data_IF_288796509522
#
_entry.id   IF_288796509522
#
_cell.length_a   1.000
_cell.length_b   1.000
_cell.length_c   1.000
_cell.angle_alpha   90.00
_cell.angle_beta   90.00
_cell.angle_gamma   90.00
#
_symmetry.space_group_name_H-M   'P 1'
#
loop_
_entity.id
_entity.type
_entity.pdbx_description
1 polymer ?
#
# COMPACT_ATOMS: atom_id res chain seq x y z
N UNK A 1 -61.89 -74.39 62.02
CA UNK A 1 -62.27 -73.12 61.69
C UNK A 1 -61.57 -72.07 61.01
N UNK A 2 -62.47 -71.53 60.01
CA UNK A 2 -61.54 -70.39 59.11
C UNK A 2 -60.16 -71.02 57.97
N UNK A 3 -60.45 -70.95 57.06
CA UNK A 3 -61.06 -70.58 56.19
C UNK A 3 -59.58 -69.29 55.00
N UNK A 4 -59.32 -70.49 53.83
CA UNK A 4 -59.40 -69.85 52.35
C UNK A 4 -58.83 -69.11 51.73
N UNK A 5 -58.17 -68.99 51.40
CA UNK A 5 -58.13 -68.61 49.78
C UNK A 5 -56.96 -68.94 49.05
N UNK A 6 -57.13 -70.04 47.73
CA UNK A 6 -56.21 -70.00 46.61
C UNK A 6 -55.95 -68.96 45.45
N UNK A 7 -54.85 -68.32 45.09
CA UNK A 7 -55.18 -68.36 43.61
C UNK A 7 -54.02 -68.20 43.07
N UNK A 8 -52.51 -69.01 42.49
CA UNK A 8 -52.16 -69.62 40.88
C UNK A 8 -51.75 -67.94 40.15
N UNK A 9 -51.76 -67.94 38.72
CA UNK A 9 -49.64 -68.85 38.95
C UNK A 9 -48.43 -67.62 37.65
N UNK A 10 -47.67 -68.07 37.94
CA UNK A 10 -47.04 -68.67 36.40
C UNK A 10 -45.44 -68.32 36.19
N UNK A 11 -45.14 -70.29 36.00
CA UNK A 11 -44.17 -70.07 35.12
C UNK A 11 -42.92 -69.48 34.89
N UNK A 12 -41.80 -69.90 34.46
CA UNK A 12 -41.15 -70.66 33.76
C UNK A 12 -39.49 -70.74 34.19
N UNK A 13 -39.14 -71.80 34.31
CA UNK A 13 -37.68 -72.10 34.09
C UNK A 13 -36.63 -71.71 33.50
N UNK A 14 -35.29 -71.56 34.59
CA UNK A 14 -34.20 -70.80 32.80
C UNK A 14 -32.57 -71.73 33.60
N UNK A 15 -32.28 -72.34 33.21
CA UNK A 15 -30.86 -73.26 33.46
C UNK A 15 -29.50 -72.40 33.55
N UNK A 16 -28.62 -72.61 34.46
CA UNK A 16 -27.35 -72.07 34.06
C UNK A 16 -26.93 -72.83 33.22
N UNK A 17 -25.82 -72.03 32.64
CA UNK A 17 -24.79 -72.35 31.57
C UNK A 17 -23.45 -70.99 31.73
N UNK A 18 -22.24 -71.73 32.13
CA UNK A 18 -21.10 -71.71 31.36
C UNK A 18 -20.74 -70.04 30.88
N UNK A 19 -19.77 -69.71 31.49
CA UNK A 19 -18.81 -68.69 30.71
C UNK A 19 -18.42 -68.57 29.32
N UNK A 20 -18.50 -67.80 28.41
CA UNK A 20 -17.12 -67.74 27.12
C UNK A 20 -17.24 -66.27 27.21
N UNK A 21 -16.05 -65.84 27.23
CA UNK A 21 -15.50 -64.40 27.30
C UNK A 21 -15.58 -63.94 25.69
N UNK A 22 -16.47 -62.78 25.33
CA UNK A 22 -16.10 -61.96 23.97
C UNK A 22 -14.78 -61.67 23.77
N UNK A 23 -14.11 -62.01 22.53
CA UNK A 23 -13.15 -61.27 21.75
C UNK A 23 -13.23 -59.97 21.54
N UNK A 24 -12.48 -58.65 22.28
CA UNK A 24 -12.56 -57.41 22.00
C UNK A 24 -12.10 -57.31 20.21
N UNK A 25 -13.44 -57.15 19.55
CA UNK A 25 -13.12 -56.27 18.46
C UNK A 25 -12.79 -55.05 18.24
N UNK A 26 -11.42 -54.90 17.97
CA UNK A 26 -10.43 -54.08 17.65
C UNK A 26 -11.63 -52.86 17.13
N UNK A 27 -12.21 -51.72 17.60
CA UNK A 27 -13.01 -50.80 17.14
C UNK A 27 -11.37 -49.66 16.46
N UNK A 28 -11.43 -49.85 15.77
CA UNK A 28 -10.50 -48.61 14.79
C UNK A 28 -11.46 -47.36 15.14
N UNK A 29 -10.77 -46.38 16.02
CA UNK A 29 -11.46 -44.83 16.28
C UNK A 29 -11.25 -44.65 14.68
N UNK A 30 -12.10 -44.19 13.78
CA UNK A 30 -11.79 -43.31 12.90
C UNK A 30 -11.58 -42.37 13.09
N UNK A 31 -10.52 -41.34 13.49
CA UNK A 31 -10.02 -39.87 14.06
C UNK A 31 -11.58 -39.46 13.08
N UNK A 32 -12.24 -38.46 14.03
CA UNK A 32 -13.48 -37.54 13.72
C UNK A 32 -12.47 -36.52 13.58
N UNK A 33 -12.32 -35.68 11.91
CA UNK A 33 -11.93 -34.69 11.31
C UNK A 33 -12.20 -33.63 12.47
N UNK A 34 -10.86 -33.61 12.90
CA UNK A 34 -10.82 -32.14 13.98
C UNK A 34 -11.56 -31.34 12.96
N UNK A 35 -12.35 -30.38 13.37
CA UNK A 35 -13.20 -29.29 12.91
C UNK A 35 -12.12 -28.04 13.22
N UNK A 36 -11.99 -27.42 12.28
CA UNK A 36 -10.38 -26.13 12.41
C UNK A 36 -11.37 -25.43 13.11
N UNK A 37 -10.33 -24.97 13.88
CA UNK A 37 -11.09 -23.80 15.27
C UNK A 37 -9.74 -22.67 14.87
N UNK A 38 -10.61 -21.74 14.00
CA UNK A 38 -10.27 -20.16 13.65
C UNK A 38 -9.41 -19.47 14.74
N UNK A 39 -9.70 -19.67 15.81
CA UNK A 39 -9.78 -18.81 16.68
C UNK A 39 -8.20 -19.13 17.59
N UNK A 40 -7.69 -20.81 17.22
CA UNK A 40 -6.82 -21.25 17.49
C UNK A 40 -5.62 -20.97 16.63
N UNK A 41 -5.93 -21.02 15.47
CA UNK A 41 -4.81 -20.99 14.15
C UNK A 41 -4.57 -19.46 14.02
N UNK A 42 -5.42 -18.28 14.14
CA UNK A 42 -5.40 -16.93 14.41
C UNK A 42 -4.22 -16.78 15.36
N UNK A 43 -4.66 -17.30 16.35
CA UNK A 43 -3.39 -17.36 17.95
C UNK A 43 -2.25 -17.59 17.69
N UNK A 44 -2.10 -19.20 16.86
CA UNK A 44 -1.03 -19.40 16.44
C UNK A 44 -0.39 -18.42 15.55
N UNK A 45 -0.52 -18.21 14.34
CA UNK A 45 -0.50 -16.53 13.70
C UNK A 45 0.67 -15.44 14.16
N UNK A 46 -0.53 -15.21 15.08
CA UNK A 46 -0.41 -14.05 15.95
C UNK A 46 1.25 -14.30 16.63
N UNK A 47 0.92 -14.90 17.85
CA UNK A 47 2.08 -15.95 18.29
C UNK A 47 3.76 -15.63 18.02
N UNK A 48 3.62 -16.33 16.52
CA UNK A 48 4.91 -16.59 15.63
C UNK A 48 5.20 -15.05 15.52
N UNK A 49 4.37 -14.37 14.84
CA UNK A 49 5.01 -12.74 14.46
C UNK A 49 4.93 -12.24 15.42
N UNK A 50 4.65 -11.99 16.91
CA UNK A 50 4.86 -11.22 17.29
C UNK A 50 5.59 -11.45 18.05
N UNK A 51 6.42 -12.91 18.53
CA UNK A 51 7.35 -13.25 19.03
C UNK A 51 8.96 -13.55 17.76
N UNK A 52 8.66 -13.90 17.37
CA UNK A 52 9.74 -14.14 16.40
C UNK A 52 9.60 -13.17 15.08
N UNK A 53 8.84 -12.77 14.66
CA UNK A 53 8.47 -11.86 13.35
C UNK A 53 9.84 -11.12 12.84
N UNK A 54 10.31 -11.07 11.34
CA UNK A 54 11.47 -10.40 11.42
C UNK A 54 10.72 -9.34 10.41
N UNK A 55 9.79 -8.65 10.08
CA UNK A 55 9.25 -7.48 9.66
C UNK A 55 9.80 -5.77 9.75
N UNK A 56 9.94 -5.99 11.42
CA UNK A 56 11.09 -4.54 11.48
C UNK A 56 11.99 -4.59 11.44
N UNK A 57 12.82 -5.73 11.21
CA UNK A 57 14.49 -5.61 11.31
C UNK A 57 14.33 -5.62 9.84
N UNK A 58 14.16 -6.46 8.78
CA UNK A 58 13.82 -6.37 7.03
C UNK A 58 13.67 -5.06 7.15
N UNK A 59 12.29 -4.10 7.44
CA UNK A 59 12.47 -3.28 6.86
C UNK A 59 13.50 -2.27 7.40
N UNK A 60 14.41 -2.40 8.31
CA UNK A 60 15.45 -1.29 9.20
C UNK A 60 16.31 -1.94 7.75
N UNK A 61 16.68 -3.07 7.46
CA UNK A 61 17.50 -3.40 6.33
C UNK A 61 17.74 -2.69 5.22
N UNK A 62 15.97 -2.76 4.58
CA UNK A 62 15.96 -1.76 3.30
C UNK A 62 15.72 -0.36 3.81
N UNK A 63 15.51 -0.09 4.81
CA UNK A 63 15.28 1.58 4.90
C UNK A 63 16.86 1.69 5.47
N UNK A 64 17.58 1.63 6.33
CA UNK A 64 18.77 1.89 6.73
C UNK A 64 19.86 1.88 6.29
N UNK A 65 19.71 0.68 6.00
CA UNK A 65 20.52 0.02 4.71
C UNK A 65 21.10 0.01 3.26
N UNK A 66 19.33 0.38 2.86
CA UNK A 66 19.37 0.92 1.03
C UNK A 66 19.14 2.12 0.93
N UNK A 67 18.15 2.27 1.60
CA UNK A 67 17.40 4.05 1.37
C UNK A 67 16.64 4.18 0.44
N UNK A 68 16.84 5.23 0.07
CA UNK A 68 15.80 5.83 -1.18
C UNK A 68 16.20 4.87 -2.36
N UNK A 69 14.53 4.79 -2.68
CA UNK A 69 14.65 3.46 -4.14
C UNK A 69 13.53 3.76 -5.01
N UNK A 70 13.79 4.58 -5.29
CA UNK A 70 13.04 5.07 -6.49
C UNK A 70 13.08 4.38 -7.94
N UNK A 71 12.44 3.78 -8.91
CA UNK A 71 12.33 3.48 -10.26
C UNK A 71 13.61 3.97 -10.85
N UNK A 72 14.34 3.43 -11.53
CA UNK A 72 15.46 3.88 -12.64
C UNK A 72 16.67 3.92 -11.60
N UNK A 73 16.84 3.65 -10.81
CA UNK A 73 17.79 4.01 -9.51
C UNK A 73 18.62 2.57 -8.79
N UNK A 74 20.31 3.05 -8.58
CA UNK A 74 20.83 1.97 -8.01
C UNK A 74 20.31 1.62 -6.52
N UNK A 75 19.58 2.53 -5.88
CA UNK A 75 18.67 1.58 -4.91
C UNK A 75 18.05 1.05 -5.17
N UNK A 76 16.81 1.14 -6.27
CA UNK A 76 16.47 0.17 -6.94
C UNK A 76 16.62 -1.31 -7.12
N UNK A 77 17.96 -1.04 -7.53
CA UNK A 77 18.55 -2.61 -8.01
C UNK A 77 18.78 -3.28 -6.73
N UNK A 78 19.75 -2.80 -5.51
CA UNK A 78 19.90 -3.19 -4.13
C UNK A 78 18.21 -3.64 -3.60
N UNK A 79 17.48 -3.26 -3.65
CA UNK A 79 16.59 -3.81 -3.42
C UNK A 79 14.96 -4.76 -3.52
N UNK A 80 15.54 -5.11 -5.03
CA UNK A 80 15.68 -6.13 -5.68
C UNK A 80 16.11 -7.18 -5.43
N UNK A 81 17.37 -7.25 -5.38
CA UNK A 81 18.80 -8.45 -4.72
C UNK A 81 18.57 -8.49 -3.64
N UNK A 82 18.27 -7.76 -2.52
CA UNK A 82 17.96 -7.47 -1.42
C UNK A 82 16.30 -8.77 -0.53
N UNK A 83 15.51 -7.96 -1.44
CA UNK A 83 14.37 -9.02 -1.92
C UNK A 83 14.09 -10.54 -1.88
N UNK A 84 14.57 -10.81 -3.41
CA UNK A 84 15.39 -12.18 -3.68
C UNK A 84 16.02 -12.62 -2.43
N UNK A 85 16.87 -12.40 -1.94
CA UNK A 85 17.78 -12.66 -0.87
C UNK A 85 17.16 -13.26 0.80
N UNK A 86 15.97 -12.05 0.84
CA UNK A 86 15.10 -12.39 1.67
C UNK A 86 13.96 -13.64 1.65
N UNK A 87 13.70 -13.92 0.75
CA UNK A 87 12.59 -14.77 0.39
C UNK A 87 14.19 -16.08 -0.23
N UNK A 88 14.46 -16.01 -0.24
CA UNK A 88 15.91 -17.41 -0.04
C UNK A 88 16.20 -17.90 1.11
N UNK A 89 16.40 -16.68 2.25
CA UNK A 89 16.45 -16.76 3.91
C UNK A 89 15.00 -17.64 4.46
N UNK A 90 14.46 -17.21 3.98
CA UNK A 90 12.76 -17.88 4.43
C UNK A 90 12.50 -19.46 3.50
N UNK A 91 13.48 -19.62 2.64
CA UNK A 91 13.73 -21.01 1.87
C UNK A 91 12.48 -21.20 1.21
N UNK A 92 12.06 -20.02 0.31
CA UNK A 92 11.01 -19.91 -0.49
C UNK A 92 12.53 -20.45 -1.69
N UNK A 93 12.09 -21.51 -2.93
CA UNK A 93 12.99 -21.94 -4.01
C UNK A 93 11.82 -21.39 -5.15
N UNK A 94 10.82 -20.94 -5.14
CA UNK A 94 10.28 -20.18 -6.61
C UNK A 94 10.10 -18.71 -6.14
N UNK A 95 11.80 -18.47 -6.72
CA UNK A 95 11.30 -16.79 -6.88
C UNK A 95 12.18 -16.25 -8.01
N UNK A 96 11.46 -15.44 -8.80
CA UNK A 96 11.92 -14.97 -10.02
C UNK A 96 11.03 -13.18 -9.92
N UNK A 97 12.07 -13.02 -11.45
CA UNK A 97 11.78 -11.54 -11.78
C UNK A 97 10.88 -11.11 -12.73
N UNK A 98 9.81 -10.19 -12.70
CA UNK A 98 9.36 -9.89 -14.15
C UNK A 98 9.97 -8.62 -14.45
N UNK A 99 10.03 -8.36 -15.95
CA UNK A 99 10.43 -7.00 -16.04
C UNK A 99 9.39 -5.88 -16.76
N UNK A 100 9.60 -5.07 -16.04
CA UNK A 100 9.08 -3.88 -16.44
C UNK A 100 9.46 -1.98 -16.65
N UNK A 101 8.70 -1.78 -17.48
CA UNK A 101 9.16 -0.44 -18.48
C UNK A 101 9.14 0.63 -17.15
N UNK A 102 10.41 1.07 -16.85
CA UNK A 102 10.80 2.19 -16.27
C UNK A 102 11.06 3.18 -16.55
N UNK A 103 10.21 4.92 -16.37
CA UNK A 103 10.99 6.13 -17.11
C UNK A 103 12.49 6.41 -16.09
N UNK A 104 12.92 6.53 -16.68
CA UNK A 104 14.15 7.41 -15.97
C UNK A 104 14.24 9.00 -15.69
N UNK A 105 13.54 9.21 -15.02
CA UNK A 105 14.12 10.76 -14.74
C UNK A 105 15.04 10.65 -13.32
N UNK A 106 15.58 11.94 -13.41
CA UNK A 106 16.64 12.44 -12.23
C UNK A 106 16.17 14.06 -11.86
N UNK A 107 15.65 13.91 -10.49
CA UNK A 107 15.47 14.98 -10.22
C UNK A 107 16.68 16.55 -10.14
N UNK A 108 17.91 16.24 -9.98
CA UNK A 108 19.40 16.82 -9.94
C UNK A 108 18.90 17.51 -8.07
N UNK A 109 19.80 19.14 -8.80
CA UNK A 109 19.49 20.19 -8.26
C UNK A 109 18.87 20.92 -8.30
N UNK A 110 18.28 21.89 -7.43
CA UNK A 110 16.96 22.43 -7.38
C UNK A 110 17.09 23.80 -6.46
N UNK A 111 16.70 25.17 -6.94
CA UNK A 111 16.53 25.56 -5.89
C UNK A 111 15.34 26.91 -6.06
N UNK A 112 14.82 27.31 -5.07
CA UNK A 112 13.46 28.45 -5.17
C UNK A 112 13.68 29.90 -3.91
N UNK A 113 13.93 30.92 -4.97
CA UNK A 113 14.14 31.86 -3.95
C UNK A 113 12.81 32.96 -4.03
N UNK A 114 12.42 33.98 -3.11
CA UNK A 114 11.51 34.78 -3.75
C UNK A 114 11.98 36.16 -3.37
N UNK A 115 11.12 37.46 -3.89
CA UNK A 115 11.98 38.41 -3.40
C UNK A 115 10.10 39.36 -3.44
N UNK A 116 9.79 40.21 -2.39
CA UNK A 116 8.76 40.49 -2.22
C UNK A 116 9.04 42.17 -2.23
N UNK A 117 7.95 42.67 -3.53
CA UNK A 117 8.44 44.33 -3.66
C UNK A 117 9.86 44.14 -4.32
N UNK A 118 10.80 45.32 -3.46
CA UNK A 118 12.00 45.67 -3.73
C UNK A 118 12.92 45.42 -2.11
N UNK A 119 11.99 44.44 -1.77
CA UNK A 119 13.07 43.49 -0.82
C UNK A 119 14.55 42.62 -0.86
N UNK A 120 14.91 41.92 -0.16
CA UNK A 120 15.81 40.85 -0.30
C UNK A 120 15.33 39.57 -0.80
N UNK A 121 16.22 38.44 -1.87
CA UNK A 121 15.86 37.16 -2.06
C UNK A 121 15.57 36.85 -0.55
N UNK A 122 14.79 36.05 -0.55
CA UNK A 122 14.93 34.86 0.33
C UNK A 122 14.73 33.44 0.00
N UNK A 123 15.70 32.38 0.60
CA UNK A 123 15.65 30.98 0.12
C UNK A 123 13.91 30.50 0.59
N UNK A 124 12.99 29.14 -0.53
CA UNK A 124 12.60 28.70 0.06
C UNK A 124 12.69 27.06 -0.05
N UNK A 125 12.38 26.22 1.28
CA UNK A 125 12.47 24.88 0.68
C UNK A 125 11.57 24.64 -0.10
N UNK A 126 11.85 23.88 -0.91
CA UNK A 126 11.26 23.21 -2.26
C UNK A 126 11.42 21.78 -2.84
N UNK A 127 10.91 21.12 -3.41
CA UNK A 127 11.21 20.14 -4.36
C UNK A 127 10.61 19.89 -5.20
N UNK A 128 10.95 19.41 -6.51
CA UNK A 128 10.77 18.89 -7.87
C UNK A 128 9.47 18.17 -7.60
N UNK A 129 8.67 17.94 -8.70
CA UNK A 129 7.76 16.81 -8.64
C UNK A 129 8.43 15.89 -9.32
N UNK A 130 8.09 14.58 -8.97
CA UNK A 130 8.74 13.79 -10.28
C UNK A 130 7.87 13.89 -11.34
N UNK A 131 9.14 13.42 -12.52
CA UNK A 131 8.74 13.31 -13.94
C UNK A 131 8.39 15.45 -14.36
N UNK A 132 8.98 15.92 -13.41
CA UNK A 132 8.85 17.53 -13.73
C UNK A 132 9.80 18.00 -14.97
N UNK A 133 9.62 18.75 -15.78
CA UNK A 133 10.65 18.89 -16.98
C UNK A 133 11.27 19.94 -15.62
N UNK A 134 12.76 20.14 -16.16
CA UNK A 134 13.69 21.29 -15.39
C UNK A 134 13.53 22.54 -16.03
N UNK A 135 14.60 23.43 -15.45
CA UNK A 135 14.37 24.96 -16.52
C UNK A 135 16.16 24.82 -17.06
N UNK A 136 16.60 23.47 -17.46
CA UNK A 136 17.71 23.44 -17.77
C UNK A 136 18.99 23.99 -17.36
N UNK A 137 18.51 23.56 -15.60
CA UNK A 137 19.70 24.37 -14.98
C UNK A 137 19.71 26.37 -15.02
N UNK A 138 18.85 26.92 -15.90
CA UNK A 138 18.84 27.99 -15.63
C UNK A 138 17.82 28.99 -14.93
N UNK A 139 17.84 30.39 -14.36
CA UNK A 139 17.35 30.96 -13.33
C UNK A 139 16.14 30.85 -14.43
N UNK A 140 14.77 30.84 -13.81
CA UNK A 140 12.88 31.00 -14.41
C UNK A 140 12.88 31.64 -13.63
N UNK A 141 12.73 33.28 -13.76
CA UNK A 141 12.21 34.55 -12.75
C UNK A 141 10.85 34.65 -13.33
N UNK A 142 10.27 34.82 -12.58
CA UNK A 142 8.57 35.50 -12.73
C UNK A 142 7.68 35.97 -11.60
N UNK A 143 7.23 36.87 -11.78
CA UNK A 143 5.90 37.65 -11.05
C UNK A 143 5.14 36.43 -10.56
N UNK A 144 4.50 35.64 -9.29
CA UNK A 144 3.55 34.52 -8.74
C UNK A 144 2.57 35.44 -8.67
N UNK A 145 1.53 34.31 -9.00
CA UNK A 145 0.00 34.16 -9.40
C UNK A 145 -0.21 33.40 -8.30
N UNK A 146 -1.12 34.03 -6.85
CA UNK A 146 -2.06 33.15 -6.22
C UNK A 146 -3.41 32.58 -6.71
N UNK A 147 -3.38 30.97 -6.88
CA UNK A 147 -4.34 30.77 -7.35
C UNK A 147 -5.21 29.59 -6.12
N UNK A 148 -6.06 30.10 -5.54
CA UNK A 148 -6.93 29.15 -3.96
C UNK A 148 -8.04 28.51 -4.56
N UNK A 149 -8.69 28.22 -5.77
CA UNK A 149 -9.63 27.49 -6.72
C UNK A 149 -9.77 27.43 -7.63
N UNK A 150 -10.51 26.32 -8.19
CA UNK A 150 -11.03 26.22 -9.64
C UNK A 150 -11.65 27.26 -10.36
N UNK A 151 -12.88 27.59 -9.23
CA UNK A 151 -13.64 28.78 -9.85
C UNK A 151 -12.72 29.90 -9.70
N UNK A 152 -11.51 30.57 -8.78
CA UNK A 152 -10.69 31.48 -9.52
C UNK A 152 -9.58 31.42 -10.85
N UNK A 153 -9.59 30.37 -10.73
CA UNK A 153 -8.85 29.97 -12.14
C UNK A 153 -9.44 30.24 -13.42
N UNK A 154 -10.24 29.32 -13.52
CA UNK A 154 -11.32 29.92 -14.12
C UNK A 154 -11.67 31.24 -14.31
N UNK A 155 -11.96 32.02 -13.77
CA UNK A 155 -12.07 33.47 -13.36
C UNK A 155 -10.74 34.51 -14.49
N UNK A 156 -9.52 33.98 -14.29
CA UNK A 156 -8.38 34.82 -14.35
C UNK A 156 -8.73 34.72 -16.10
N UNK A 157 -8.45 36.08 -17.01
CA UNK A 157 -7.67 35.69 -18.26
C UNK A 157 -6.53 35.01 -18.57
N UNK A 158 -6.04 34.68 -20.07
CA UNK A 158 -4.91 34.41 -20.26
C UNK A 158 -4.31 35.01 -19.69
N UNK A 159 -4.40 36.31 -20.58
CA UNK A 159 -3.27 37.64 -20.14
C UNK A 159 -2.91 37.73 -18.46
N UNK A 160 -3.63 37.56 -17.85
CA UNK A 160 -3.31 37.59 -16.24
C UNK A 160 -2.36 36.59 -15.56
N UNK A 161 -1.98 35.25 -16.54
CA UNK A 161 -1.50 34.09 -16.06
C UNK A 161 0.17 33.93 -16.97
N UNK A 162 -0.18 34.44 -18.20
CA UNK A 162 1.01 34.16 -19.56
C UNK A 162 2.61 35.12 -18.85
N UNK A 163 3.24 34.25 -19.06
CA UNK A 163 4.83 34.77 -18.62
C UNK A 163 4.60 34.41 -16.82
N UNK A 164 3.89 34.22 -15.90
CA UNK A 164 3.70 33.88 -14.71
C UNK A 164 4.37 33.18 -13.92
N UNK A 165 4.64 32.63 -12.63
CA UNK A 165 4.75 31.49 -11.71
C UNK A 165 3.36 31.41 -11.41
N UNK A 166 2.69 30.08 -11.38
CA UNK A 166 1.67 30.54 -10.66
C UNK A 166 1.75 29.13 -9.38
N UNK A 167 1.16 30.01 -8.07
CA UNK A 167 0.96 29.26 -6.98
C UNK A 167 -0.11 28.90 -6.43
N UNK A 168 -0.59 27.29 -6.50
CA UNK A 168 -1.82 26.82 -5.60
C UNK A 168 -1.76 26.58 -4.32
N UNK A 169 -2.76 27.16 -3.70
CA UNK A 169 -2.23 27.00 -2.42
C UNK A 169 -3.61 26.46 -1.60
N UNK A 170 -4.14 25.36 -1.90
CA UNK A 170 -5.48 24.36 -1.87
C UNK A 170 -5.17 23.26 -1.03
N UNK A 171 -5.46 23.47 0.42
CA UNK A 171 -4.99 22.67 1.52
C UNK A 171 -5.96 20.96 1.27
N UNK A 172 -5.27 20.35 2.05
CA UNK A 172 -5.95 18.88 2.43
C UNK A 172 -7.19 19.44 3.63
N UNK A 173 -8.69 19.19 3.34
CA UNK A 173 -9.60 19.44 3.95
C UNK A 173 -9.32 18.61 5.18
N UNK A 174 -9.50 19.01 6.69
CA UNK A 174 -9.12 18.83 7.85
C UNK A 174 -10.42 18.49 8.67
N UNK A 175 -11.26 18.58 7.44
CA UNK A 175 -12.72 17.98 8.14
C UNK A 175 -12.86 16.97 7.91
N UNK A 176 -12.40 16.18 6.89
CA UNK A 176 -12.61 14.72 6.35
C UNK A 176 -11.52 13.82 7.35
N UNK A 177 -12.25 13.18 8.11
CA UNK A 177 -12.06 12.43 9.22
C UNK A 177 -10.79 11.32 8.58
N UNK A 178 -11.04 10.94 7.51
CA UNK A 178 -10.04 9.89 7.13
C UNK A 178 -9.24 10.57 6.06
N UNK A 179 -8.30 10.98 5.90
CA UNK A 179 -7.07 11.89 5.97
C UNK A 179 -6.22 11.11 4.52
N UNK A 180 -6.62 9.82 4.03
CA UNK A 180 -6.60 9.10 3.10
C UNK A 180 -7.63 9.93 1.43
N UNK A 181 -8.96 10.15 2.11
CA UNK A 181 -9.91 10.31 1.08
C UNK A 181 -9.75 11.86 1.12
N UNK A 182 -9.18 12.64 1.82
CA UNK A 182 -8.86 14.33 2.33
C UNK A 182 -7.75 14.53 1.09
N UNK A 183 -6.94 13.39 1.29
CA UNK A 183 -5.68 13.14 0.13
C UNK A 183 -6.33 13.00 -1.38
N UNK A 184 -6.74 12.42 -1.35
CA UNK A 184 -7.12 11.95 -2.60
C UNK A 184 -8.04 12.61 -3.63
N UNK A 185 -9.13 13.48 -2.41
CA UNK A 185 -9.74 14.72 -3.00
C UNK A 185 -8.83 15.85 -3.66
N UNK A 186 -8.31 16.19 -2.78
CA UNK A 186 -6.95 17.03 -3.37
C UNK A 186 -6.18 17.11 -4.59
N UNK A 187 -5.63 15.77 -4.71
CA UNK A 187 -4.23 15.15 -5.36
C UNK A 187 -5.34 15.03 -6.86
N UNK A 188 -6.74 14.84 -6.55
CA UNK A 188 -7.57 14.99 -7.85
C UNK A 188 -7.68 16.10 -8.55
N UNK A 189 -7.72 17.13 -8.12
CA UNK A 189 -7.96 18.25 -8.31
C UNK A 189 -6.88 18.63 -9.62
N UNK A 190 -7.73 19.75 -10.85
CA UNK A 190 -7.09 19.91 -11.87
C UNK A 190 -6.17 21.09 -11.74
N UNK A 191 -6.44 22.01 -10.41
CA UNK A 191 -5.32 23.27 -9.61
C UNK A 191 -3.84 22.67 -9.80
N UNK A 192 -3.63 21.24 -9.90
CA UNK A 192 -2.56 20.90 -9.77
C UNK A 192 -2.07 19.94 -11.00
N UNK A 193 -2.77 20.49 -11.77
CA UNK A 193 -2.23 19.69 -13.10
C UNK A 193 -1.10 20.63 -14.11
N UNK A 194 -0.12 20.09 -13.53
CA UNK A 194 0.97 20.91 -14.74
C UNK A 194 0.45 21.39 -16.43
N UNK A 195 -0.11 19.94 -16.97
CA UNK A 195 -0.62 20.72 -18.34
C UNK A 195 -1.81 21.48 -18.33
N UNK A 196 -2.90 21.70 -17.09
CA UNK A 196 -3.89 22.54 -16.79
C UNK A 196 -2.98 24.02 -17.08
N UNK A 197 -2.04 23.93 -16.24
CA UNK A 197 -1.64 25.13 -16.02
C UNK A 197 -0.74 25.93 -17.14
N UNK A 198 -0.10 24.96 -17.96
CA UNK A 198 1.09 25.39 -18.86
C UNK A 198 -0.17 25.95 -19.84
N UNK A 199 -1.34 25.14 -20.47
CA UNK A 199 -2.08 25.74 -21.23
C UNK A 199 -2.55 27.36 -21.42
N UNK A 200 -2.50 27.62 -20.00
CA UNK A 200 -2.30 29.25 -19.84
C UNK A 200 -1.59 30.09 -20.07
N UNK A 201 -0.37 29.71 -20.65
CA UNK A 201 0.96 30.72 -20.75
C UNK A 201 1.75 30.66 -19.82
N UNK A 202 1.34 29.84 -18.69
CA UNK A 202 1.80 30.68 -17.23
C UNK A 202 3.46 29.10 -17.33
N UNK A 203 4.70 29.48 -16.89
CA UNK A 203 5.78 29.03 -17.12
C UNK A 203 6.45 28.36 -16.25
N UNK A 204 5.66 27.96 -14.41
CA UNK A 204 6.24 27.29 -13.72
C UNK A 204 5.02 27.11 -12.47
N UNK A 205 4.68 26.15 -12.01
CA UNK A 205 3.86 25.55 -10.78
C UNK A 205 4.57 24.84 -9.86
N UNK A 206 3.97 26.18 -8.62
CA UNK A 206 4.51 25.64 -7.52
C UNK A 206 2.65 25.22 -6.48
N UNK A 207 3.26 24.32 -6.23
CA UNK A 207 2.10 23.92 -5.26
C UNK A 207 2.56 23.67 -3.38
N UNK A 208 1.39 24.19 -2.92
CA UNK A 208 1.31 23.80 -1.35
C UNK A 208 1.88 22.76 -1.13
N UNK A 209 2.65 21.92 -0.09
CA UNK A 209 2.32 20.55 0.35
C UNK A 209 1.11 20.02 0.29
N UNK A 210 0.14 18.65 0.00
CA UNK A 210 -0.63 17.54 0.24
C UNK A 210 -0.18 16.96 1.34
N UNK A 211 -0.35 17.56 3.09
CA UNK A 211 0.43 17.32 4.61
C UNK A 211 -1.17 17.61 4.57
N UNK A 212 -0.66 16.64 6.27
CA UNK A 212 -1.75 17.20 7.13
C UNK A 212 -0.69 17.82 8.38
N UNK A 213 0.71 17.25 8.14
CA UNK A 213 1.98 17.79 9.13
C UNK A 213 1.64 19.12 9.34
N UNK A 214 2.16 20.14 10.09
CA UNK A 214 2.16 21.32 10.33
C UNK A 214 3.23 21.83 10.24
N UNK A 215 4.53 21.63 9.12
CA UNK A 215 5.80 22.01 9.21
C UNK A 215 5.52 22.86 7.85
N UNK A 216 7.24 22.53 7.48
CA UNK A 216 7.89 23.02 6.25
C UNK A 216 8.97 22.47 5.20
N UNK A 217 8.19 20.72 4.98
CA UNK A 217 8.72 20.08 4.60
C UNK A 217 7.95 20.02 3.33
N UNK A 218 8.87 19.67 2.15
CA UNK A 218 8.09 20.03 0.68
C UNK A 218 8.31 18.60 0.73
N UNK A 219 6.64 17.90 -0.25
CA UNK A 219 6.08 16.81 -0.35
C UNK A 219 6.07 16.56 -2.12
N UNK A 220 7.40 15.28 -2.32
CA UNK A 220 6.62 14.74 -3.92
C UNK A 220 5.73 14.21 -3.78
N UNK A 221 5.63 14.28 -5.35
CA UNK A 221 3.88 14.32 -6.19
C UNK A 221 4.55 13.38 -7.97
N UNK A 222 4.04 12.68 -8.24
CA UNK A 222 4.27 12.39 -9.83
C UNK A 222 3.26 13.64 -10.56
N UNK A 223 4.06 14.62 -11.40
CA UNK A 223 2.86 14.97 -12.64
C UNK A 223 3.06 14.28 -13.72
N UNK A 224 1.84 14.69 -14.01
CA UNK A 224 1.58 14.19 -15.37
C UNK A 224 1.69 15.26 -16.68
N UNK A 225 1.97 14.85 -17.92
CA UNK A 225 2.14 16.21 -18.97
C UNK A 225 1.39 14.95 -20.08
N UNK A 226 0.38 16.01 -20.36
CA UNK A 226 -0.03 15.16 -21.63
C UNK A 226 0.49 14.66 -22.99
N UNK A 227 0.38 14.02 -23.50
CA UNK A 227 1.14 13.49 -24.83
C UNK A 227 1.21 15.04 -25.84
N UNK A 228 0.04 14.94 -26.02
CA UNK A 228 0.20 16.60 -26.72
C UNK A 228 0.33 18.10 -26.35
N UNK A 229 0.90 18.11 -25.01
CA UNK A 229 1.30 19.22 -24.40
C UNK A 229 2.55 19.53 -25.14
N UNK A 230 2.25 20.68 -25.89
CA UNK A 230 3.51 21.36 -26.63
C UNK A 230 4.56 22.08 -26.17
N UNK A 231 3.99 22.32 -24.17
CA UNK A 231 5.27 23.13 -23.15
C UNK A 231 4.90 22.61 -22.30
N UNK A 232 6.26 21.84 -21.69
CA UNK A 232 6.28 21.43 -20.12
C UNK A 232 6.88 22.43 -19.17
N UNK A 233 6.39 22.98 -18.21
CA UNK A 233 6.44 23.50 -17.30
C UNK A 233 6.73 23.06 -16.12
N UNK A 234 7.97 23.45 -15.74
CA UNK A 234 8.66 23.38 -14.19
C UNK A 234 7.58 23.58 -13.48
N UNK A 235 7.76 22.23 -12.48
CA UNK A 235 6.22 22.00 -10.88
C UNK A 235 7.48 21.38 -9.70
N UNK A 236 6.76 22.17 -8.83
CA UNK A 236 7.47 21.41 -7.61
C UNK A 236 6.67 22.15 -6.58
N UNK A 237 6.50 21.38 -5.01
CA UNK A 237 6.30 21.70 -3.97
C UNK A 237 6.77 23.00 -3.16
N UNK A 238 6.25 23.24 -2.19
CA UNK A 238 6.64 23.94 -1.05
C UNK A 238 6.07 23.59 0.23
N UNK A 239 6.51 24.01 1.93
CA UNK A 239 6.07 23.12 2.89
C UNK A 239 4.77 24.25 3.21
N UNK A 240 4.09 23.61 3.98
CA UNK A 240 2.70 24.65 4.00
C UNK A 240 2.64 25.97 5.20
N UNK A 241 3.77 26.46 5.96
CA UNK A 241 4.22 27.37 6.71
C UNK A 241 4.13 27.81 5.78
N UNK A 242 5.25 27.87 4.74
CA UNK A 242 6.04 28.61 3.27
C UNK A 242 5.07 29.22 2.84
N UNK A 243 3.81 28.46 2.10
CA UNK A 243 2.69 28.34 1.40
C UNK A 243 1.89 29.38 2.20
N UNK A 244 1.88 29.25 3.47
CA UNK A 244 0.91 30.35 4.46
C UNK A 244 1.53 31.51 4.33
N UNK A 245 2.70 31.92 4.83
CA UNK A 245 3.65 32.99 4.76
C UNK A 245 3.35 33.63 3.09
N UNK A 246 3.73 32.81 2.28
CA UNK A 246 3.32 33.36 0.75
C UNK A 246 2.35 34.00 0.67
N UNK A 247 0.93 33.38 0.45
CA UNK A 247 -0.27 33.42 0.46
C UNK A 247 -0.38 34.87 1.15
N UNK A 248 -0.03 35.10 2.46
CA UNK A 248 -0.24 36.44 3.33
C UNK A 248 0.28 37.38 2.74
N UNK A 249 1.71 37.15 2.40
CA UNK A 249 2.65 38.16 1.50
C UNK A 249 2.05 38.79 0.10
N UNK A 250 1.44 37.57 -0.61
CA UNK A 250 1.12 38.08 -1.93
C UNK A 250 -0.39 38.88 -1.87
N UNK A 251 -1.32 38.57 -0.87
CA UNK A 251 -2.45 39.71 -0.37
C UNK A 251 -1.86 40.96 -0.29
N UNK A 252 -0.66 41.38 -0.17
CA UNK A 252 -0.34 42.61 0.56
C UNK A 252 0.70 43.22 -0.51
N UNK A 253 1.15 42.49 -1.61
CA UNK A 253 2.25 42.92 -2.82
C UNK A 253 2.83 42.19 -3.30
N UNK A 254 3.45 41.99 -4.77
CA UNK A 254 3.65 41.75 -5.53
C UNK A 254 5.11 40.50 -5.24
N UNK A 255 4.82 39.12 -5.49
CA UNK A 255 6.34 38.32 -4.86
C UNK A 255 6.53 38.09 -6.43
N UNK A 256 8.26 38.27 -5.93
CA UNK A 256 8.57 37.41 -7.95
C UNK A 256 9.49 36.27 -6.98
N UNK A 257 8.99 34.59 -8.01
CA UNK A 257 10.23 34.02 -7.65
C UNK A 257 11.46 33.68 -8.79
N UNK A 258 12.37 33.04 -8.41
CA UNK A 258 13.73 32.44 -8.88
C UNK A 258 13.68 31.06 -9.17
N UNK A 259 13.46 30.41 -9.52
CA UNK A 259 13.53 28.91 -9.64
C UNK A 259 14.69 28.26 -10.39
N UNK A 260 15.35 27.41 -10.04
CA UNK A 260 16.01 26.51 -10.99
C UNK A 260 16.30 25.65 -10.72
N UNK A 261 16.18 24.12 -11.60
CA UNK A 261 15.71 22.87 -11.88
C UNK A 261 16.46 22.31 -12.82
N UNK A 262 17.32 21.11 -12.19
CA UNK A 262 18.27 20.54 -13.23
C UNK A 262 17.70 19.20 -13.55
N UNK A 263 16.32 19.29 -13.19
CA UNK A 263 15.30 17.87 -13.61
C UNK A 263 15.24 17.64 -15.21
N UNK A 264 15.39 16.09 -15.36
CA UNK A 264 15.39 15.59 -17.23
C UNK A 264 15.18 14.51 -16.53
N UNK A 265 14.70 14.02 -17.92
CA UNK A 265 14.31 12.82 -18.22
C UNK A 265 15.40 12.08 -19.44
N UNK A 266 15.59 11.04 -18.77
CA UNK A 266 16.33 10.40 -20.09
C UNK A 266 15.60 9.04 -20.36
N UNK A 267 15.13 8.98 -21.01
CA UNK A 267 14.08 7.81 -21.43
C UNK A 267 13.70 6.98 -20.65
N UNK A 268 14.23 5.71 -20.99
CA UNK A 268 13.31 4.47 -20.69
C UNK A 268 14.17 3.51 -20.26
N UNK A 269 14.14 2.78 -19.15
CA UNK A 269 14.97 1.51 -18.60
C UNK A 269 13.92 0.38 -18.12
N UNK A 270 14.44 -0.41 -17.59
CA UNK A 270 14.05 -1.49 -16.66
C UNK A 270 14.05 -2.04 -15.62
N UNK A 271 12.74 -2.30 -14.73
CA UNK A 271 13.28 -2.67 -13.19
C UNK A 271 11.84 -3.61 -13.40
N UNK A 272 12.38 -4.86 -12.45
CA UNK A 272 11.80 -5.81 -12.33
C UNK A 272 10.47 -6.13 -11.25
N UNK A 273 9.60 -6.39 -11.50
CA UNK A 273 8.95 -7.03 -9.92
C UNK A 273 9.44 -8.15 -9.37
N UNK A 274 9.26 -8.21 -8.00
CA UNK A 274 10.04 -9.74 -7.56
C UNK A 274 9.16 -10.28 -7.33
N UNK A 275 9.17 -11.36 -7.33
CA UNK A 275 7.81 -12.55 -7.52
C UNK A 275 8.26 -14.09 -6.28
N UNK A 276 7.70 -13.94 -5.97
CA UNK A 276 7.76 -15.08 -4.65
C UNK A 276 6.21 -16.09 -4.33
N UNK A 277 6.72 -17.59 -3.87
CA UNK A 277 5.57 -18.00 -3.64
C UNK A 277 5.63 -19.71 -3.35
N UNK A 278 4.88 -19.92 -2.57
CA UNK A 278 4.46 -21.09 -1.80
C UNK A 278 3.67 -22.29 -2.83
N UNK A 279 4.21 -23.07 -3.33
CA UNK A 279 2.99 -23.85 -4.28
C UNK A 279 2.08 -24.85 -3.03
N UNK A 280 0.31 -24.52 -3.93
CA UNK A 280 -0.30 -25.60 -3.20
C UNK A 280 -0.62 -26.57 -3.42
N UNK A 281 -0.87 -27.56 -1.88
CA UNK A 281 -0.84 -28.53 -1.99
C UNK A 281 -2.41 -29.23 -3.13
N UNK A 282 -3.20 -28.63 -2.71
CA UNK A 282 -4.80 -28.54 -3.65
C UNK A 282 -5.09 -28.74 -5.17
N UNK A 283 -4.55 -27.70 -5.62
CA UNK A 283 -5.05 -27.32 -6.72
C UNK A 283 -3.22 -25.68 -7.18
N UNK A 284 -3.96 -25.18 -8.32
CA UNK A 284 -3.14 -24.54 -8.87
C UNK A 284 -3.48 -23.26 -8.93
N UNK A 285 -4.55 -22.45 -8.28
CA UNK A 285 -5.27 -21.48 -8.19
C UNK A 285 -4.07 -20.47 -7.38
N UNK A 286 -3.95 -19.39 -7.33
CA UNK A 286 -2.99 -18.01 -6.64
C UNK A 286 -3.84 -17.60 -5.44
N UNK A 287 -3.30 -17.27 -4.18
CA UNK A 287 -3.95 -16.33 -3.66
C UNK A 287 -2.46 -15.27 -3.93
N UNK A 288 -2.49 -14.11 -3.79
CA UNK A 288 -1.64 -13.32 -4.49
C UNK A 288 -1.35 -12.04 -2.93
N UNK A 289 -0.43 -11.62 -2.47
CA UNK A 289 -0.21 -10.65 -2.21
C UNK A 289 0.75 -9.21 -2.53
N UNK A 290 0.68 -8.38 -2.50
CA UNK A 290 1.01 -7.01 -3.27
C UNK A 290 1.33 -5.60 -2.27
N UNK A 291 2.92 -5.60 -2.30
CA UNK A 291 3.39 -4.18 -2.13
C UNK A 291 4.10 -3.61 -3.41
N UNK A 292 4.18 -2.33 -3.22
CA UNK A 292 5.24 -1.47 -3.68
C UNK A 292 6.71 -1.53 -3.23
N UNK A 293 7.61 -1.94 -4.05
CA UNK A 293 9.22 -1.77 -3.88
C UNK A 293 9.47 -0.32 -3.80
N UNK A 294 9.08 0.21 -5.00
CA UNK A 294 10.12 1.11 -4.98
C UNK A 294 9.62 2.25 -3.70
N UNK A 295 10.06 3.69 -4.21
CA UNK A 295 9.91 4.47 -3.02
C UNK A 295 10.80 5.81 -3.37
N UNK A 296 9.94 7.13 -3.07
CA UNK A 296 10.46 8.37 -3.84
C UNK A 296 11.78 8.47 -3.12
N UNK A 297 12.83 9.36 -3.77
CA UNK A 297 14.20 9.29 -4.43
C UNK A 297 14.86 9.97 -3.01
N UNK A 298 13.54 11.02 -2.05
CA UNK A 298 14.42 11.84 -1.12
C UNK A 298 14.52 11.62 0.17
N UNK A 299 13.73 10.41 0.78
CA UNK A 299 13.36 9.34 1.90
C UNK A 299 14.08 8.20 2.31
N UNK A 300 13.29 7.51 3.01
CA UNK A 300 14.16 5.86 3.28
C UNK A 300 13.02 5.02 2.14
N UNK A 301 11.16 5.90 2.15
CA UNK A 301 10.27 5.18 1.89
C UNK A 301 9.98 3.80 2.60
N UNK A 302 9.88 4.13 4.05
CA UNK A 302 9.61 3.23 5.19
C UNK A 302 8.14 3.30 5.66
N UNK A 303 7.68 4.01 5.92
CA UNK A 303 5.97 4.06 5.27
C UNK A 303 5.30 3.52 4.09
N UNK A 304 6.57 4.37 2.73
CA UNK A 304 5.76 4.16 1.41
C UNK A 304 6.44 3.47 0.91
N UNK A 305 6.76 2.27 0.38
CA UNK A 305 6.49 1.31 0.81
C UNK A 305 7.06 0.02 1.69
N UNK A 306 8.02 0.59 2.29
CA UNK A 306 8.88 -0.49 2.79
C UNK A 306 7.94 -1.45 4.31
N UNK A 307 7.25 -0.50 4.89
CA UNK A 307 6.15 -1.65 5.62
C UNK A 307 5.30 -2.62 4.75
N UNK A 308 4.93 -2.36 3.84
CA UNK A 308 3.96 -3.51 3.31
C UNK A 308 4.96 -4.31 2.81
N UNK A 309 6.22 -3.95 1.70
CA UNK A 309 7.39 -4.90 1.43
C UNK A 309 7.71 -5.81 2.42
N UNK A 310 7.82 -5.35 3.92
CA UNK A 310 8.12 -5.95 4.92
C UNK A 310 6.93 -7.07 5.69
N UNK A 311 5.51 -6.68 5.33
CA UNK A 311 4.66 -7.72 5.72
C UNK A 311 4.25 -8.32 4.59
N UNK A 312 4.40 -8.31 3.36
CA UNK A 312 4.50 -9.00 2.14
C UNK A 312 5.26 -10.34 2.52
N UNK A 313 6.34 -9.98 2.72
CA UNK A 313 7.46 -11.20 3.31
C UNK A 313 7.30 -12.03 4.33
N UNK A 314 6.90 -11.03 5.56
CA UNK A 314 6.48 -11.73 6.92
C UNK A 314 5.24 -12.86 6.64
N UNK A 315 4.34 -12.83 5.67
CA UNK A 315 2.98 -13.18 5.41
C UNK A 315 3.96 -15.28 5.11
N UNK A 316 4.80 -14.69 4.09
CA UNK A 316 5.53 -16.15 3.86
C UNK A 316 6.22 -16.54 4.67
N UNK A 317 7.37 -15.63 5.50
CA UNK A 317 8.10 -16.51 6.41
C UNK A 317 7.64 -17.03 7.47
N UNK A 318 6.03 -16.70 8.01
CA UNK A 318 5.22 -17.21 9.07
C UNK A 318 4.11 -18.33 8.62
N UNK A 319 3.82 -18.33 7.59
CA UNK A 319 3.44 -19.79 6.63
C UNK A 319 5.08 -20.50 6.67
N UNK A 320 5.92 -20.47 6.78
CA UNK A 320 6.83 -21.35 6.09
C UNK A 320 7.18 -21.94 7.97
N UNK A 321 7.25 -20.97 9.05
CA UNK A 321 7.85 -21.32 9.98
C UNK A 321 6.57 -21.84 11.09
N UNK A 322 5.96 -22.09 10.45
CA UNK A 322 4.25 -23.01 11.12
C UNK A 322 4.24 -24.63 10.02
N UNK A 323 4.87 -24.51 9.30
CA UNK A 323 5.45 -25.40 8.11
C UNK A 323 3.18 -25.87 8.09
N UNK A 324 2.91 -24.63 7.12
CA UNK A 324 1.84 -24.42 6.77
C UNK A 324 1.54 -25.24 5.73
N UNK A 325 0.16 -25.49 5.68
CA UNK A 325 -0.24 -27.21 4.76
C UNK A 325 -1.15 -25.95 3.52
N UNK A 326 -0.73 -25.38 2.89
CA UNK A 326 -1.63 -24.40 1.85
C UNK A 326 -2.47 -25.34 0.85
N UNK A 327 -3.35 -24.77 1.09
CA UNK A 327 -4.19 -25.37 -0.52
C UNK A 327 -4.02 -25.35 -1.91
N UNK A 328 -3.93 -23.54 -1.82
CA UNK A 328 -3.83 -22.96 -3.00
C UNK A 328 -2.38 -22.03 -2.91
N UNK A 329 -1.71 -21.80 -4.28
CA UNK A 329 -0.74 -21.41 -4.16
C UNK A 329 -0.28 -20.18 -3.76
N UNK A 330 0.13 -19.84 -2.50
CA UNK A 330 0.09 -18.35 -2.21
C UNK A 330 1.68 -17.99 -2.43
N UNK A 331 1.24 -16.35 -3.14
CA UNK A 331 2.38 -15.85 -3.95
C UNK A 331 2.48 -14.18 -3.92
N UNK A 332 3.34 -13.86 -3.30
CA UNK A 332 3.79 -12.05 -2.93
C UNK A 332 4.33 -11.87 -4.63
N UNK A 333 4.49 -10.51 -4.54
CA UNK A 333 4.10 -9.43 -6.03
C UNK A 333 5.00 -8.29 -5.16
N UNK A 334 6.33 -8.02 -5.47
CA UNK A 334 6.57 -7.12 -4.57
C UNK A 334 6.83 -5.82 -6.29
N UNK A 335 5.90 -4.95 -6.53
CA UNK A 335 5.77 -4.61 -7.49
C UNK A 335 6.70 -3.54 -7.77
N UNK A 336 7.42 -3.21 -9.22
CA UNK A 336 8.04 -2.21 -9.57
C UNK A 336 7.43 -0.80 -10.32
N UNK A 337 7.87 0.57 -10.05
CA UNK A 337 7.44 1.33 -10.77
C UNK A 337 6.06 2.03 -10.38
N UNK A 338 5.52 1.99 -9.21
CA UNK A 338 4.56 2.79 -8.55
C UNK A 338 4.57 3.98 -8.85
N UNK A 339 5.04 4.23 -8.15
CA UNK A 339 5.40 5.51 -7.88
C UNK A 339 5.81 6.97 -9.29
N UNK A 340 6.06 6.20 -10.27
CA UNK A 340 6.73 6.88 -11.30
C UNK A 340 6.18 6.09 -12.92
N UNK A 341 4.82 5.52 -12.55
CA UNK A 341 4.22 5.32 -13.53
C UNK A 341 2.91 4.20 -13.75
N UNK A 342 3.26 3.47 -12.36
CA UNK A 342 2.59 2.30 -12.31
C UNK A 342 2.54 0.73 -13.39
N UNK A 343 3.82 0.93 -13.90
CA UNK A 343 3.82 -0.49 -15.17
C UNK A 343 4.13 -1.86 -14.40
N UNK A 344 4.88 -1.72 -13.47
CA UNK A 344 4.79 -3.29 -12.74
C UNK A 344 3.71 -3.97 -12.45
N UNK A 345 2.69 -2.91 -12.19
CA UNK A 345 0.89 -3.80 -11.72
C UNK A 345 0.58 -3.87 -13.04
N UNK A 346 0.77 -3.39 -14.47
CA UNK A 346 0.40 -3.65 -15.38
C UNK A 346 0.58 -4.64 -16.11
N UNK A 347 2.03 -4.71 -16.07
CA UNK A 347 2.67 -5.96 -16.58
C UNK A 347 2.27 -7.29 -16.02
N UNK A 348 2.08 -6.84 -14.23
CA UNK A 348 2.00 -8.37 -13.60
C UNK A 348 0.41 -8.78 -14.02
N UNK A 349 -0.43 -7.57 -14.33
CA UNK A 349 -2.32 -7.99 -14.71
C UNK A 349 -2.19 -8.77 -16.38
N UNK A 350 -1.04 -8.59 -17.22
CA UNK A 350 -1.05 -8.80 -18.38
C UNK A 350 -0.55 -10.33 -18.49
N UNK A 351 0.36 -10.43 -17.66
CA UNK A 351 0.98 -11.71 -17.44
C UNK A 351 0.08 -12.87 -16.56
N UNK A 352 -0.42 -12.36 -15.96
CA UNK A 352 -1.63 -13.47 -15.10
C UNK A 352 -2.77 -13.60 -16.35
N UNK A 353 -3.15 -12.45 -17.22
CA UNK A 353 -4.27 -12.73 -18.34
C UNK A 353 -3.56 -14.20 -19.34
N UNK A 354 -2.10 -13.62 -19.78
CA UNK A 354 -1.89 -14.55 -20.66
C UNK A 354 -0.93 -16.35 -20.43
N UNK A 355 -1.37 -16.10 -18.77
CA UNK A 355 -0.88 -17.25 -18.78
C UNK A 355 -1.69 -18.23 -18.38
N UNK A 356 -3.70 -17.44 -18.25
CA UNK A 356 -4.85 -17.55 -17.96
C UNK A 356 -4.54 -18.81 -16.57
N UNK A 357 -3.69 -18.01 -15.50
CA UNK A 357 -3.58 -18.21 -14.25
C UNK A 357 -5.12 -18.19 -13.09
N UNK A 358 -5.15 -18.65 -12.55
CA UNK A 358 -6.94 -18.69 -11.91
C UNK A 358 -6.25 -18.01 -10.90
N UNK A 359 -6.29 -16.69 -10.79
CA UNK A 359 -5.99 -16.02 -9.17
C UNK A 359 -7.41 -16.12 -8.67
N UNK A 360 -7.52 -17.02 -7.47
CA UNK A 360 -9.26 -16.63 -6.30
C UNK A 360 -9.21 -15.31 -5.57
N UNK A 361 -8.05 -14.50 -5.23
CA UNK A 361 -7.90 -13.60 -4.53
C UNK A 361 -6.76 -12.49 -4.73
N UNK A 362 -6.70 -11.11 -4.33
CA UNK A 362 -5.65 -10.33 -4.38
C UNK A 362 -5.65 -9.84 -2.81
N UNK A 363 -4.51 -9.34 -1.94
CA UNK A 363 -4.70 -8.92 -0.79
C UNK A 363 -3.10 -7.60 -1.29
N UNK A 364 -3.47 -6.20 -1.03
CA UNK A 364 -2.87 -5.19 -1.09
C UNK A 364 -2.15 -4.45 0.00
N UNK A 365 -1.37 -3.71 0.67
CA UNK A 365 -1.07 -3.18 1.67
C UNK A 365 -0.17 -2.06 1.33
N UNK A 366 -0.33 -0.65 1.38
CA UNK A 366 0.06 0.23 0.87
C UNK A 366 0.00 1.58 1.31
N UNK A 367 -0.47 1.32 3.14
CA UNK A 367 -0.90 2.77 3.53
C UNK A 367 -0.44 2.98 4.90
N UNK A 368 1.48 2.50 5.22
CA UNK A 368 2.13 2.82 6.48
C UNK A 368 1.85 1.30 7.62
N UNK A 369 2.54 1.13 7.97
CA UNK A 369 3.02 0.18 9.57
C UNK A 369 2.04 0.33 10.37
N UNK A 370 0.79 1.00 10.21
CA UNK A 370 0.08 1.76 11.42
C UNK A 370 -0.90 0.49 11.71
N UNK A 371 -1.55 0.74 13.31
CA UNK A 371 -2.85 -0.12 13.53
C UNK A 371 -3.61 -0.68 12.83
N UNK A 372 -3.62 -1.75 12.43
CA UNK A 372 -4.75 -2.45 11.09
C UNK A 372 -6.15 -1.81 11.65
N UNK A 373 -6.93 -1.39 11.08
CA UNK A 373 -8.35 -1.15 11.49
C UNK A 373 -9.70 -2.27 10.76
N UNK A 374 -8.99 -2.84 9.18
CA UNK A 374 -9.87 -3.55 8.62
C UNK A 374 -9.05 -4.36 7.18
N UNK A 375 -10.12 -4.38 6.64
CA UNK A 375 -10.16 -5.30 5.08
C UNK A 375 -11.00 -4.08 4.14
N UNK A 376 -10.48 -3.48 2.98
CA UNK A 376 -11.09 -3.10 1.90
C UNK A 376 -11.43 -3.86 1.13
N UNK A 377 -12.80 -4.34 0.84
CA UNK A 377 -13.09 -5.86 0.24
C UNK A 377 -13.61 -4.82 -1.47
N UNK A 378 -12.78 -4.42 -2.52
CA UNK A 378 -12.82 -4.53 -3.67
C UNK A 378 -13.53 -5.86 -4.77
N UNK A 379 -14.41 -6.41 -4.51
CA UNK A 379 -14.98 -7.31 -5.10
C UNK A 379 -16.76 -7.44 -5.10
N UNK A 380 -17.11 -8.60 -5.94
CA UNK A 380 -19.07 -8.54 -5.54
C UNK A 380 -19.57 -8.79 -5.00
N UNK A 381 -20.93 -8.41 -4.28
CA UNK A 381 -21.19 -8.38 -3.15
C UNK A 381 -21.49 -10.01 -3.26
N UNK A 382 -21.50 -10.94 -3.80
CA UNK A 382 -21.79 -12.26 -3.36
C UNK A 382 -20.64 -13.07 -2.87
N UNK A 383 -19.23 -12.47 -3.22
CA UNK A 383 -18.03 -12.90 -2.03
C UNK A 383 -17.51 -12.04 -1.24
N UNK A 384 -18.67 -11.07 -1.16
CA UNK A 384 -18.33 -9.71 0.57
C UNK A 384 -18.93 -11.07 1.32
N UNK A 385 -20.05 -11.43 0.91
CA UNK A 385 -21.44 -12.28 1.85
C UNK A 385 -20.19 -12.94 2.35
N UNK A 386 -19.67 -13.48 1.80
CA UNK A 386 -18.88 -15.04 2.46
C UNK A 386 -17.66 -14.34 3.49
N UNK A 387 -17.03 -13.67 2.86
CA UNK A 387 -16.13 -12.49 3.82
C UNK A 387 -17.07 -11.73 5.23
N UNK A 388 -17.97 -11.09 5.26
CA UNK A 388 -18.26 -10.59 6.38
C UNK A 388 -18.10 -11.16 7.24
N UNK A 389 -18.77 -12.48 7.70
CA UNK A 389 -18.94 -13.34 9.09
C UNK A 389 -17.73 -13.57 9.53
N UNK A 390 -16.82 -13.29 8.58
CA UNK A 390 -15.12 -13.62 9.19
C UNK A 390 -14.70 -12.67 10.21
N UNK A 391 -15.07 -11.17 10.21
CA UNK A 391 -15.11 -10.29 11.20
C UNK A 391 -15.07 -10.48 12.05
N UNK A 392 -15.82 -11.64 12.96
CA UNK A 392 -16.03 -11.87 14.19
C UNK A 392 -14.51 -12.17 14.65
N UNK A 393 -14.42 -13.38 13.73
CA UNK A 393 -12.57 -14.17 14.06
C UNK A 393 -11.29 -12.48 14.28
N UNK A 394 -11.19 -11.50 13.70
CA UNK A 394 -10.74 -10.35 13.47
C UNK A 394 -10.64 -9.36 14.85
N UNK A 395 -11.59 -9.34 15.12
CA UNK A 395 -11.98 -8.47 16.10
C UNK A 395 -11.41 -8.64 17.91
N UNK A 396 -11.03 -9.63 18.23
CA UNK A 396 -10.04 -9.71 19.38
C UNK A 396 -8.71 -9.07 18.77
N UNK A 397 -8.39 -8.68 17.76
CA UNK A 397 -6.94 -8.27 17.02
C UNK A 397 -7.03 -6.88 16.76
N UNK A 398 -8.39 -6.42 16.91
CA UNK A 398 -8.90 -4.71 16.34
C UNK A 398 -8.70 -4.50 15.28
N UNK A 399 -9.36 -5.67 14.56
CA UNK A 399 -9.77 -5.71 13.02
C UNK A 399 -11.26 -5.46 12.76
N UNK A 400 -11.60 -4.39 11.97
CA UNK A 400 -13.67 -4.47 12.47
C UNK A 400 -14.31 -3.64 11.14
N UNK A 401 -13.14 -2.59 10.69
CA UNK A 401 -13.62 -2.18 9.56
C UNK A 401 -13.69 -3.12 7.83
N UNK A 402 -14.85 -3.60 7.36
CA UNK A 402 -15.11 -4.44 6.29
C UNK A 402 -15.77 -3.98 5.45
N UNK A 403 -16.17 -2.48 5.76
CA UNK A 403 -17.23 -1.90 4.57
C UNK A 403 -16.81 -1.02 3.47
N UNK A 404 -15.51 -0.64 3.78
CA UNK A 404 -14.85 -0.06 2.62
C UNK A 404 -14.55 -0.60 1.23
N UNK A 405 -14.33 -0.20 -0.27
CA UNK A 405 -14.79 -1.28 -1.36
C UNK A 405 -13.35 -0.70 -2.37
N UNK A 406 -12.95 0.20 -2.20
CA UNK A 406 -11.05 -0.06 -2.78
C UNK A 406 -10.38 -0.87 -2.54
N UNK A 407 -9.01 -0.55 -3.15
CA UNK A 407 -7.94 -1.26 -3.24
C UNK A 407 -6.94 -0.40 -3.64
N UNK A 408 -5.30 -0.80 -2.60
CA UNK A 408 -4.42 -0.42 -3.45
C UNK A 408 -4.14 0.11 -4.78
N UNK A 409 -3.56 0.90 -5.61
CA UNK A 409 -3.40 0.78 -7.07
C UNK A 409 -2.45 -0.28 -7.52
N UNK A 410 -1.26 -0.93 -6.76
CA UNK A 410 -1.01 -1.95 -7.53
C UNK A 410 -1.66 -2.98 -7.52
N UNK A 411 -2.28 -3.87 -7.22
CA UNK A 411 -2.98 -4.80 -7.40
C UNK A 411 -4.74 -4.44 -8.28
N UNK A 412 -5.10 -3.15 -8.53
CA UNK A 412 -6.41 -2.24 -9.51
C UNK A 412 -6.36 -2.89 -10.57
N UNK A 413 -5.09 -3.23 -11.28
CA UNK A 413 -5.14 -4.04 -13.03
C UNK A 413 -5.92 -5.39 -12.86
N UNK A 414 -5.89 -6.32 -11.65
CA UNK A 414 -6.27 -7.55 -11.55
C UNK A 414 -7.77 -7.74 -11.54
N UNK A 415 -8.53 -6.42 -11.01
CA UNK A 415 -10.19 -6.01 -11.26
C UNK A 415 -10.92 -6.60 -12.41
N UNK A 416 -9.98 -6.07 -13.61
CA UNK A 416 -10.49 -6.13 -14.74
C UNK A 416 -10.32 -8.04 -15.15
N UNK A 417 -9.97 -8.84 -14.26
CA UNK A 417 -9.95 -10.05 -14.89
C UNK A 417 -11.08 -10.62 -13.85
N UNK A 418 -11.65 -10.13 -13.10
CA UNK A 418 -12.71 -10.49 -12.36
C UNK A 418 -12.03 -11.48 -10.82
N UNK A 419 -10.61 -10.73 -10.64
CA UNK A 419 -10.00 -11.50 -9.35
C UNK A 419 -10.65 -10.50 -8.29
N UNK A 420 -11.15 -10.85 -7.03
CA UNK A 420 -11.50 -10.27 -5.78
C UNK A 420 -10.38 -9.58 -5.20
N UNK A 421 -10.28 -8.48 -4.76
CA UNK A 421 -9.32 -8.01 -4.66
C UNK A 421 -9.61 -7.19 -2.97
N UNK A 422 -8.81 -7.47 -2.02
CA UNK A 422 -8.51 -6.40 -0.74
C UNK A 422 -7.52 -5.79 -0.44
N UNK A 423 -7.74 -4.72 0.30
CA UNK A 423 -6.18 -3.85 1.17
C UNK A 423 -6.51 -3.99 2.71
N UNK A 424 -5.32 -4.29 3.37
CA UNK A 424 -5.36 -3.49 4.52
C UNK A 424 -5.61 -2.34 4.75
N UNK A 425 -6.53 -2.67 5.74
CA UNK A 425 -7.01 -0.76 6.20
C UNK A 425 -6.09 -0.41 7.41
N UNK A 426 -5.28 0.51 7.69
CA UNK A 426 -5.11 1.05 8.75
C UNK A 426 -5.36 2.30 9.13
N UNK A 427 -4.73 2.62 10.40
CA UNK A 427 -4.93 3.80 10.64
C UNK A 427 -4.40 5.54 10.55
N UNK A 428 -5.00 6.17 9.41
CA UNK A 428 -4.46 6.96 8.51
C UNK A 428 -4.17 8.29 8.93
N UNK A 429 -4.05 8.81 9.94
CA UNK A 429 -4.02 10.04 10.91
C UNK A 429 -2.65 10.63 10.47
N UNK A 430 -1.73 9.30 10.42
CA UNK A 430 -0.11 9.85 10.70
C UNK A 430 0.45 10.03 9.07
N UNK A 431 -0.18 8.68 7.86
CA UNK A 431 0.66 9.08 7.14
C UNK A 431 1.00 9.78 5.87
N UNK A 432 -0.10 10.76 5.79
CA UNK A 432 0.17 12.00 4.94
C UNK A 432 1.37 12.97 5.98
N UNK A 433 1.85 12.73 7.33
CA UNK A 433 2.32 14.05 7.69
C UNK A 433 3.94 13.74 7.31
N UNK A 434 4.06 12.50 6.89
CA UNK A 434 5.36 11.65 5.90
C UNK A 434 5.59 11.31 5.06
N UNK A 435 4.67 10.96 4.32
CA UNK A 435 4.04 10.55 2.83
C UNK A 435 4.48 11.02 2.13
N UNK A 436 6.07 10.81 0.83
CA UNK A 436 5.97 11.49 -0.21
C UNK A 436 7.24 12.48 0.89
N UNK A 437 7.92 12.41 1.36
CA UNK A 437 8.52 13.41 2.25
C UNK A 437 10.23 12.85 2.80
N UNK A 438 10.98 13.87 2.73
CA UNK A 438 11.74 13.25 3.53
C UNK A 438 12.54 12.66 4.82
N UNK A 439 11.05 13.10 5.56
CA UNK A 439 10.99 12.64 6.60
C UNK A 439 10.15 11.17 6.73
N UNK A 440 10.10 10.56 5.65
CA UNK A 440 9.29 9.16 5.46
C UNK A 440 10.69 8.16 5.56
N UNK A 441 10.81 8.00 7.15
CA UNK A 441 12.34 7.24 8.00
C UNK A 441 11.80 6.33 8.74
N UNK A 442 12.15 4.97 9.04
CA UNK A 442 12.06 3.76 9.53
C UNK A 442 11.75 4.36 11.09
N UNK A 443 12.55 5.64 11.68
CA UNK A 443 11.95 6.11 12.86
C UNK A 443 10.49 6.00 13.12
N UNK A 444 9.62 6.80 11.96
CA UNK A 444 8.41 6.66 12.25
C UNK A 444 7.52 5.42 12.09
N UNK A 445 8.41 3.85 12.00
CA UNK A 445 7.59 3.30 12.04
C UNK A 445 7.31 2.17 13.24
N UNK A 446 5.96 1.91 13.94
CA UNK A 446 5.92 1.16 15.12
C UNK A 446 6.58 -0.35 15.18
N UNK A 447 7.35 -0.81 15.23
CA UNK A 447 7.37 -2.71 15.51
C UNK A 447 5.52 -2.98 15.91
N UNK A 448 5.23 -2.83 16.68
CA UNK A 448 4.31 -3.71 17.34
C UNK A 448 3.18 -3.12 16.26
N UNK A 449 2.93 -2.03 15.40
CA UNK A 449 1.45 -1.65 14.76
C UNK A 449 1.93 -2.42 13.41
N UNK A 450 3.41 -2.56 13.29
CA UNK A 450 3.65 -3.00 11.96
C UNK A 450 3.77 -4.94 11.86
N UNK A 451 3.69 -5.37 13.10
CA UNK A 451 3.93 -6.76 13.34
C UNK A 451 2.13 -7.35 13.35
N UNK A 452 1.18 -6.41 13.59
CA UNK A 452 -0.26 -6.46 13.85
C UNK A 452 -0.74 -6.59 12.43
N UNK A 453 -0.18 -5.67 11.69
CA UNK A 453 -0.33 -5.88 9.88
C UNK A 453 0.08 -7.15 9.58
N UNK A 454 0.84 -7.58 9.89
CA UNK A 454 1.74 -8.69 9.10
C UNK A 454 0.49 -9.63 9.41
N UNK A 455 0.06 -10.00 11.02
CA UNK A 455 -0.58 -11.21 11.46
C UNK A 455 -2.35 -10.85 10.94
N UNK A 456 -2.75 -9.73 10.44
CA UNK A 456 -3.76 -9.84 10.12
C UNK A 456 -4.26 -9.92 8.66
N UNK A 457 -2.87 -9.51 7.91
CA UNK A 457 -2.63 -10.10 6.36
C UNK A 457 -3.05 -11.66 6.41
N UNK A 458 -1.78 -12.46 7.65
CA UNK A 458 -1.57 -13.75 7.23
C UNK A 458 -3.15 -14.54 7.55
N UNK A 459 -3.23 -13.79 8.84
CA UNK A 459 -5.01 -14.00 8.95
C UNK A 459 -5.98 -14.31 7.96
N UNK A 460 -6.28 -13.47 7.70
CA UNK A 460 -7.37 -13.11 5.71
C UNK A 460 -6.64 -13.94 4.92
N UNK A 461 -5.15 -14.32 4.90
CA UNK A 461 -4.84 -15.16 3.83
C UNK A 461 -4.85 -16.92 4.17
N UNK A 462 -5.04 -16.97 5.40
CA UNK A 462 -5.49 -18.39 5.75
C UNK A 462 -7.33 -18.78 5.54
N UNK A 463 -7.70 -17.68 5.99
CA UNK A 463 -9.43 -17.43 6.02
C UNK A 463 -9.64 -18.07 4.10
N UNK A 464 -8.77 -17.06 3.26
CA UNK A 464 -8.83 -17.05 1.86
C UNK A 464 -8.87 -18.71 1.64
N UNK A 465 -7.79 -19.10 2.33
CA UNK A 465 -7.32 -20.42 1.56
C UNK A 465 -7.96 -21.16 2.16
N UNK A 466 -8.63 -21.53 3.04
CA UNK A 466 -9.11 -22.91 3.73
C UNK A 466 -10.56 -22.62 3.15
N UNK A 467 -11.24 -21.57 3.07
CA UNK A 467 -12.71 -21.65 2.53
C UNK A 467 -13.04 -21.44 1.11
N UNK A 468 -11.99 -20.89 0.24
CA UNK A 468 -12.18 -20.86 -0.80
C UNK A 468 -12.14 -21.47 -2.13
#
# INVERSE_FOLDING_TARGET
MKKIFIILPLFLSGFLFSQKKPQKKSTGKTAIPVKLNYHDEFKKISDEIMTNGRAYDNLRELTKGIGPRFSATPGYTKAVEWAEKKFKEIGIEMIWRQEAKAPVWIRGKESLQIKAGNGDWKNIRMLSFGNSEGTGGKDLTGEIVLINSTTELNAMSIGQLKDKIVFVNVPMDPKIINTSDSYLLTAKSKLISASVIAKTGAKALIIRSLTTANDDTPHAKMIYYEPDDKVKIPALSIGVRSADELEKTLKKQKVTAKINMTAESKGDTTNPNVIAEIQGKKDSKVIVLGAQLDSWDIGEGAIDDGTGVAQCIEVLRTLKALGYQNNHTIRVVLYANSENGGQGREMYAAYVKKKEEKHIFALGTDAGGYSPRGFSLDMSSQRRRLVYPWKEYFLPYGVYDFDQTDAIQDITPLKKLDIPLAELVVDTQRYFDYHHSEQDTFDKVNKRELLLGAAAMTQMIFMVDKNW
#
